data_IF_289223258872
#
_entry.id   IF_289223258872
#
_cell.length_a   1.000
_cell.length_b   1.000
_cell.length_c   1.000
_cell.angle_alpha   90.00
_cell.angle_beta   90.00
_cell.angle_gamma   90.00
#
_symmetry.space_group_name_H-M   'P 1'
#
loop_
_entity.id
_entity.type
_entity.pdbx_description
1 polymer ?
#
# COMPACT_ATOMS: atom_id res chain seq x y z
N UNK A 1 6.97 8.76 -6.95
CA UNK A 1 5.57 7.71 -7.77
C UNK A 1 4.07 7.86 -7.91
N UNK A 2 3.32 8.67 -8.80
CA UNK A 2 2.02 8.59 -8.20
C UNK A 2 1.12 7.56 -8.11
N UNK A 3 -0.15 7.82 -7.32
CA UNK A 3 -0.80 6.30 -7.01
C UNK A 3 -1.61 5.88 -8.21
N UNK A 4 -1.23 6.97 -9.36
CA UNK A 4 -2.26 6.70 -10.40
C UNK A 4 -0.77 5.29 -11.36
N UNK A 5 0.35 5.61 -11.00
CA UNK A 5 1.29 4.50 -11.66
C UNK A 5 1.27 3.66 -11.22
N UNK A 6 0.76 3.61 -9.77
CA UNK A 6 1.09 1.59 -9.21
C UNK A 6 -0.22 0.75 -9.31
N UNK A 7 -1.41 1.80 -9.89
CA UNK A 7 -2.25 1.25 -10.14
C UNK A 7 -2.30 0.92 -11.85
N UNK A 8 -1.79 1.75 -12.71
CA UNK A 8 -1.23 1.24 -14.12
C UNK A 8 -0.26 0.07 -14.16
N UNK A 9 0.53 0.02 -13.04
CA UNK A 9 1.22 -1.43 -13.35
C UNK A 9 0.81 -2.27 -13.09
N UNK A 10 -0.28 -2.65 -11.67
CA UNK A 10 -1.08 -3.39 -11.26
C UNK A 10 -1.67 -3.87 -12.75
N UNK A 11 -2.63 -2.88 -13.50
CA UNK A 11 -3.12 -3.24 -14.62
C UNK A 11 -2.84 -4.17 -15.36
N UNK A 12 -1.23 -3.50 -16.08
CA UNK A 12 -0.63 -4.46 -17.03
C UNK A 12 0.08 -5.38 -16.25
N UNK A 13 0.16 -5.44 -15.47
CA UNK A 13 0.48 -6.99 -14.54
C UNK A 13 -0.99 -7.76 -14.48
N UNK A 14 -1.75 -7.48 -14.04
CA UNK A 14 -3.01 -8.69 -13.94
C UNK A 14 -3.65 -8.39 -15.94
N UNK A 15 -3.31 -7.94 -16.64
CA UNK A 15 -4.34 -7.47 -17.67
C UNK A 15 -5.56 -7.40 -17.79
N UNK A 16 -5.55 -6.45 -17.08
CA UNK A 16 -6.79 -5.92 -17.18
C UNK A 16 -6.87 -4.06 -17.06
N UNK A 17 -8.11 -3.27 -17.44
CA UNK A 17 -8.12 -1.94 -17.24
C UNK A 17 -7.77 -1.45 -15.95
N UNK A 18 -7.52 -0.20 -16.07
CA UNK A 18 -6.89 0.02 -14.65
C UNK A 18 -8.42 0.51 -13.74
N UNK A 19 -8.34 0.08 -12.66
CA UNK A 19 -8.83 0.11 -11.64
C UNK A 19 -8.99 1.34 -10.76
N UNK A 20 -10.26 1.31 -10.41
CA UNK A 20 -10.69 2.58 -9.44
C UNK A 20 -9.73 2.66 -7.60
N UNK A 21 -9.54 1.25 -7.76
CA UNK A 21 -8.64 0.98 -6.13
C UNK A 21 -7.85 -0.43 -6.67
N UNK A 22 -6.86 -0.51 -5.99
CA UNK A 22 -5.86 -1.84 -5.66
C UNK A 22 -6.81 -3.10 -5.38
N UNK A 23 -6.89 -4.52 -5.40
CA UNK A 23 -7.18 -5.16 -4.60
C UNK A 23 -5.52 -5.34 -3.56
N UNK A 24 -6.14 -6.37 -2.58
CA UNK A 24 -4.76 -6.72 -2.07
C UNK A 24 -5.09 -7.17 -0.40
N UNK A 25 -4.67 -8.38 0.18
CA UNK A 25 -4.51 -8.87 1.33
C UNK A 25 -3.55 -7.98 1.94
N UNK A 26 -4.38 -7.15 3.01
CA UNK A 26 -3.09 -6.30 3.62
C UNK A 26 -2.06 -8.13 4.68
N UNK A 27 -0.86 -7.98 4.83
CA UNK A 27 0.08 -9.04 5.44
C UNK A 27 1.08 -8.18 6.41
N UNK A 28 1.43 -7.19 6.04
CA UNK A 28 2.55 -6.19 7.27
C UNK A 28 1.70 -5.20 7.67
N UNK A 29 1.69 -4.58 8.72
CA UNK A 29 2.10 -3.57 9.01
C UNK A 29 3.02 -3.01 10.03
N UNK A 30 3.92 -1.77 9.20
CA UNK A 30 5.07 -1.76 9.90
C UNK A 30 5.11 -0.25 10.51
N UNK A 31 5.44 0.51 11.55
CA UNK A 31 5.33 1.79 12.51
C UNK A 31 7.69 1.96 12.06
N UNK A 32 7.50 2.97 10.59
CA UNK A 32 8.55 2.41 9.69
C UNK A 32 9.66 3.96 10.76
N UNK A 33 8.83 4.91 11.51
CA UNK A 33 9.13 5.91 12.01
C UNK A 33 8.30 6.54 12.86
N UNK A 34 8.24 6.71 14.26
CA UNK A 34 7.23 7.10 15.31
C UNK A 34 8.20 8.30 16.13
N UNK A 35 7.40 9.05 16.77
CA UNK A 35 8.17 10.25 17.68
C UNK A 35 6.61 10.42 18.27
N UNK A 36 6.39 11.70 19.03
CA UNK A 36 5.63 12.10 20.58
C UNK A 36 4.44 12.83 19.45
N UNK A 37 4.66 13.22 18.49
CA UNK A 37 3.52 13.99 17.42
C UNK A 37 3.43 13.01 16.01
N UNK A 38 3.65 11.97 15.39
CA UNK A 38 3.96 11.42 14.36
C UNK A 38 4.18 10.11 14.37
N UNK A 39 3.42 9.28 13.18
CA UNK A 39 3.43 8.12 13.18
C UNK A 39 3.60 8.01 11.60
N UNK A 40 4.96 7.39 11.00
CA UNK A 40 4.76 7.28 9.78
C UNK A 40 4.80 5.30 9.77
N UNK A 41 3.30 5.08 8.56
CA UNK A 41 3.22 3.53 8.86
C UNK A 41 3.30 3.27 7.44
N UNK A 42 3.77 1.62 7.46
CA UNK A 42 3.49 1.22 6.24
C UNK A 42 2.73 -0.22 6.27
N UNK A 43 1.77 0.08 5.25
CA UNK A 43 1.11 -1.28 4.90
C UNK A 43 0.81 -2.13 4.03
N UNK A 44 1.41 -2.99 4.07
CA UNK A 44 1.83 -3.96 2.78
C UNK A 44 0.63 -4.97 2.41
N UNK A 45 0.82 -5.00 1.11
CA UNK A 45 -0.73 -5.71 0.47
C UNK A 45 0.04 -7.05 -0.52
N UNK A 46 -0.51 -7.78 -0.47
CA UNK A 46 -0.61 -8.90 -1.46
C UNK A 46 -0.92 -9.25 -2.43
N UNK A 47 -1.55 -9.48 -3.60
CA UNK A 47 -2.39 -9.72 -4.86
C UNK A 47 -2.17 -11.24 -5.41
N UNK A 48 -2.59 -12.35 -5.05
CA UNK A 48 -1.98 -13.26 -5.56
C UNK A 48 -2.82 -13.90 -6.68
N UNK A 49 -2.26 -14.54 -8.29
CA UNK A 49 -3.07 -14.64 -8.77
C UNK A 49 -2.25 -16.51 -9.16
N UNK A 50 -3.30 -17.12 -9.78
CA UNK A 50 -3.07 -18.64 -9.83
C UNK A 50 -3.47 -19.25 -10.98
N UNK A 51 -4.04 -18.20 -12.09
CA UNK A 51 -4.85 -18.12 -13.05
C UNK A 51 -3.92 -18.83 -14.52
N UNK A 52 -2.85 -18.90 -14.38
CA UNK A 52 -1.69 -19.41 -15.07
C UNK A 52 -1.10 -20.66 -14.95
N UNK A 53 -1.77 -21.26 -13.86
CA UNK A 53 -0.91 -22.44 -13.13
C UNK A 53 0.06 -22.28 -12.38
N UNK A 54 0.51 -20.64 -12.03
CA UNK A 54 1.86 -20.53 -11.07
C UNK A 54 1.57 -19.81 -10.13
N UNK A 55 1.83 -19.46 -9.04
CA UNK A 55 1.60 -18.56 -8.28
C UNK A 55 2.25 -17.11 -8.91
N UNK A 56 1.66 -16.09 -9.02
CA UNK A 56 2.22 -14.93 -9.44
C UNK A 56 1.87 -14.18 -8.41
N UNK A 57 2.27 -12.94 -7.74
CA UNK A 57 2.35 -12.10 -6.36
C UNK A 57 2.35 -10.38 -7.41
N UNK A 58 1.55 -9.83 -6.95
CA UNK A 58 1.85 -8.47 -6.85
C UNK A 58 1.67 -8.16 -5.60
N UNK A 59 3.04 -7.35 -5.18
CA UNK A 59 3.08 -6.51 -4.04
C UNK A 59 3.11 -5.06 -4.46
N UNK A 60 2.27 -4.06 -3.47
CA UNK A 60 2.63 -2.87 -3.05
C UNK A 60 2.02 -2.72 -1.42
N UNK A 61 2.53 -1.41 -1.28
CA UNK A 61 2.07 -1.06 -0.09
C UNK A 61 1.47 0.56 0.07
N UNK A 62 0.99 0.93 1.42
CA UNK A 62 0.31 2.10 1.59
C UNK A 62 1.15 2.80 2.42
N UNK A 63 2.14 3.97 2.53
CA UNK A 63 2.32 5.03 3.32
C UNK A 63 1.43 5.64 3.90
N UNK A 64 1.49 5.41 5.20
CA UNK A 64 0.43 6.39 5.98
C UNK A 64 1.39 7.86 6.77
N UNK A 65 0.81 8.45 6.76
CA UNK A 65 1.30 9.70 7.78
C UNK A 65 0.40 9.98 9.20
N UNK A 66 0.30 9.71 9.89
CA UNK A 66 -0.68 9.79 11.20
C UNK A 66 -0.11 10.99 11.96
N UNK A 67 -1.00 12.01 11.92
CA UNK A 67 -0.67 12.90 13.60
C UNK A 67 -0.83 12.14 14.76
N UNK A 68 -0.26 12.41 15.94
CA UNK A 68 -0.68 11.77 16.98
C UNK A 68 -1.40 13.09 17.81
N UNK A 69 -2.77 12.90 18.42
CA UNK A 69 -3.92 13.57 19.50
C UNK A 69 -2.84 13.42 20.91
N UNK A 70 -3.17 14.32 21.35
CA UNK A 70 -3.39 14.33 23.03
C UNK A 70 -3.70 13.09 23.80
N UNK A 71 -4.80 12.76 23.37
CA UNK A 71 -5.65 11.47 24.23
C UNK A 71 -5.01 10.43 23.44
N UNK A 72 -4.39 10.20 22.43
CA UNK A 72 -3.66 8.75 21.84
C UNK A 72 -3.98 8.74 20.62
N UNK A 73 -5.29 9.35 19.78
CA UNK A 73 -5.85 9.06 18.61
C UNK A 73 -5.05 9.68 17.50
N UNK A 74 -5.19 9.14 16.40
CA UNK A 74 -4.20 8.93 15.01
C UNK A 74 -5.43 9.21 14.12
N UNK A 75 -5.08 10.98 13.75
CA UNK A 75 -5.46 11.22 12.08
C UNK A 75 -4.73 11.23 11.31
N UNK A 76 -5.16 10.53 10.27
CA UNK A 76 -4.46 10.43 9.13
C UNK A 76 -4.40 11.30 8.29
N UNK A 77 -3.02 12.08 7.74
CA UNK A 77 -2.44 13.41 7.15
C UNK A 77 -2.20 13.18 5.78
N UNK A 78 -1.91 11.87 5.19
CA UNK A 78 -1.16 11.43 3.95
C UNK A 78 -1.31 10.24 3.42
N UNK A 79 -1.55 9.59 2.52
CA UNK A 79 -1.52 8.26 2.54
C UNK A 79 -1.18 8.12 0.86
N UNK A 80 -0.71 7.48 0.54
CA UNK A 80 0.13 7.18 -0.84
C UNK A 80 0.46 5.60 -1.48
N UNK A 81 -0.01 5.47 -2.27
CA UNK A 81 0.54 4.22 -2.64
C UNK A 81 1.94 4.10 -3.52
N UNK A 82 2.56 2.88 -3.20
CA UNK A 82 3.82 2.60 -3.84
C UNK A 82 4.30 0.61 -4.45
N UNK A 83 5.10 1.03 -5.24
CA UNK A 83 5.42 -0.22 -5.13
C UNK A 83 6.71 -0.45 -4.91
N UNK A 84 7.28 -1.54 -4.80
CA UNK A 84 8.57 -1.96 -4.33
C UNK A 84 9.52 -1.59 -5.06
N UNK A 85 10.68 -1.49 -4.69
CA UNK A 85 11.84 -0.60 -5.46
C UNK A 85 12.85 -1.70 -4.66
N UNK A 86 13.23 -2.76 -5.69
CA UNK A 86 14.31 -3.45 -5.27
C UNK A 86 15.82 -2.33 -5.81
#
# INVERSE_FOLDING_TARGET
MSDFEVLQTYASWAGTAVPDKLPGIPFANLDVFEDESSLRNRLFYLVPDTSSGELRCFFYFEDNLFAKETNGDLILLESSLHLFTL
#
